data_IF_884602445762
#
_entry.id   IF_884602445762
#
_cell.length_a   1.000
_cell.length_b   1.000
_cell.length_c   1.000
_cell.angle_alpha   90.00
_cell.angle_beta   90.00
_cell.angle_gamma   90.00
#
_symmetry.space_group_name_H-M   'P 1'
#
loop_
_entity.id
_entity.type
_entity.pdbx_description
1 polymer ?
#
# COMPACT_ATOMS: atom_id res chain seq x y z
N UNK A 1 -40.90 -39.38 -42.02
CA UNK A 1 -40.15 -38.76 -40.68
C UNK A 1 -38.98 -37.56 -41.13
N UNK A 2 -39.27 -36.37 -40.78
CA UNK A 2 -38.75 -35.34 -40.69
C UNK A 2 -37.54 -35.12 -39.12
N UNK A 3 -36.58 -35.08 -39.21
CA UNK A 3 -35.58 -35.25 -38.07
C UNK A 3 -35.04 -33.51 -38.34
N UNK A 4 -35.63 -33.06 -37.57
CA UNK A 4 -34.75 -31.53 -38.26
C UNK A 4 -33.74 -31.58 -36.20
N UNK A 5 -32.50 -31.08 -37.14
CA UNK A 5 -31.39 -31.29 -36.51
C UNK A 5 -31.64 -29.40 -36.12
N UNK A 6 -31.51 -29.37 -34.69
CA UNK A 6 -31.11 -28.05 -34.15
C UNK A 6 -29.87 -27.49 -34.07
N UNK A 7 -29.41 -26.63 -34.44
CA UNK A 7 -28.28 -26.10 -34.60
C UNK A 7 -28.17 -25.25 -33.11
N UNK A 8 -27.41 -26.07 -32.04
CA UNK A 8 -27.00 -25.42 -30.36
C UNK A 8 -25.82 -24.53 -30.93
N UNK A 9 -25.68 -23.20 -31.00
CA UNK A 9 -25.44 -21.94 -30.96
C UNK A 9 -24.16 -22.18 -29.14
N UNK A 10 -22.95 -22.32 -29.66
CA UNK A 10 -22.28 -22.20 -28.48
C UNK A 10 -21.82 -20.56 -28.71
N UNK A 11 -22.63 -20.29 -27.61
CA UNK A 11 -21.79 -19.07 -26.88
C UNK A 11 -20.62 -19.36 -26.42
N UNK A 12 -19.96 -19.09 -26.68
CA UNK A 12 -18.46 -18.98 -26.45
C UNK A 12 -18.11 -17.81 -25.33
N UNK A 13 -18.89 -17.74 -23.84
CA UNK A 13 -18.69 -17.01 -22.80
C UNK A 13 -17.15 -17.11 -22.79
N UNK A 14 -16.51 -16.00 -22.76
CA UNK A 14 -15.14 -15.60 -22.94
C UNK A 14 -15.17 -15.14 -21.61
N UNK A 15 -14.35 -16.26 -20.80
CA UNK A 15 -14.16 -16.31 -19.27
C UNK A 15 -12.81 -15.27 -19.07
N UNK A 16 -13.16 -13.98 -19.04
CA UNK A 16 -11.83 -13.08 -18.83
C UNK A 16 -11.31 -13.82 -17.28
N UNK A 17 -10.81 -14.91 -17.15
CA UNK A 17 -10.09 -14.93 -16.24
C UNK A 17 -9.49 -13.50 -15.90
N UNK A 18 -9.81 -12.93 -14.81
CA UNK A 18 -8.79 -11.75 -14.54
C UNK A 18 -7.46 -12.30 -14.27
N UNK A 19 -6.50 -12.43 -14.78
CA UNK A 19 -5.37 -12.84 -14.88
C UNK A 19 -4.40 -11.88 -13.21
N UNK A 20 -4.05 -13.14 -12.35
CA UNK A 20 -4.14 -12.26 -11.17
C UNK A 20 -2.49 -11.58 -11.51
N UNK A 21 -2.74 -10.14 -11.51
CA UNK A 21 -1.36 -9.69 -12.23
C UNK A 21 -0.14 -10.06 -11.05
N UNK A 22 0.92 -10.82 -11.85
CA UNK A 22 2.10 -10.99 -11.07
C UNK A 22 3.10 -10.06 -10.78
N UNK A 23 3.27 -9.81 -9.05
CA UNK A 23 3.92 -8.90 -8.66
C UNK A 23 5.87 -8.97 -9.91
N UNK A 24 6.05 -7.76 -10.35
CA UNK A 24 7.50 -7.73 -10.76
C UNK A 24 7.80 -6.34 -10.57
N UNK A 25 8.20 -6.87 -9.09
CA UNK A 25 9.25 -5.29 -8.31
C UNK A 25 10.74 -5.00 -9.02
N UNK A 26 11.45 -5.74 -9.95
CA UNK A 26 12.29 -5.34 -10.21
C UNK A 26 11.95 -4.49 -11.42
N UNK A 27 11.18 -4.89 -12.78
CA UNK A 27 10.89 -4.28 -13.67
C UNK A 27 9.72 -2.86 -13.05
N UNK A 28 8.77 -2.90 -11.93
CA UNK A 28 8.20 -1.76 -11.30
C UNK A 28 9.55 -0.78 -11.41
N UNK A 29 10.52 -0.71 -10.33
CA UNK A 29 11.73 -0.04 -9.70
C UNK A 29 12.07 0.41 -10.70
N UNK A 30 12.23 -0.28 -11.72
CA UNK A 30 13.44 0.36 -12.74
C UNK A 30 12.52 1.01 -13.22
N UNK A 31 11.63 1.29 -14.11
CA UNK A 31 10.01 1.76 -14.48
C UNK A 31 9.84 3.47 -13.88
N UNK A 32 9.96 3.25 -12.39
CA UNK A 32 10.05 4.29 -11.77
C UNK A 32 11.09 5.49 -11.78
N UNK A 33 12.21 4.49 -11.66
CA UNK A 33 13.96 4.85 -11.79
C UNK A 33 13.48 6.10 -13.14
N UNK A 34 12.57 5.78 -13.98
CA UNK A 34 13.16 5.87 -15.73
C UNK A 34 11.55 6.93 -16.11
N UNK A 35 10.83 7.10 -14.66
CA UNK A 35 9.43 8.16 -14.83
C UNK A 35 8.44 8.09 -15.86
N UNK A 36 8.43 6.25 -15.89
CA UNK A 36 7.42 5.54 -16.52
C UNK A 36 6.46 5.20 -15.73
N UNK A 37 5.76 5.88 -15.21
CA UNK A 37 4.35 5.52 -13.88
C UNK A 37 3.44 4.56 -14.13
N UNK A 38 2.86 4.64 -15.51
CA UNK A 38 2.19 3.60 -16.39
C UNK A 38 2.39 2.55 -16.14
N UNK A 39 3.83 1.78 -16.47
CA UNK A 39 4.35 0.93 -16.99
C UNK A 39 4.67 0.30 -15.18
N UNK A 40 5.42 1.34 -14.33
CA UNK A 40 5.32 0.65 -13.32
C UNK A 40 4.49 0.44 -12.16
N UNK A 41 3.25 0.66 -12.23
CA UNK A 41 1.59 0.66 -12.21
C UNK A 41 1.48 -0.72 -12.53
N UNK A 42 1.62 -0.83 -13.88
CA UNK A 42 1.27 -2.56 -14.32
C UNK A 42 2.35 -3.71 -13.33
N UNK A 43 3.78 -3.17 -13.51
CA UNK A 43 4.96 -4.09 -12.69
C UNK A 43 4.23 -4.05 -11.30
N UNK A 44 4.07 -3.18 -10.65
CA UNK A 44 3.90 -3.50 -9.30
C UNK A 44 2.25 -3.73 -8.73
N UNK A 45 1.40 -3.43 -9.57
CA UNK A 45 -0.41 -3.64 -8.88
C UNK A 45 -0.50 -5.01 -8.25
N UNK A 46 0.44 -6.73 -8.70
CA UNK A 46 0.46 -7.74 -8.34
C UNK A 46 1.04 -7.65 -6.99
N UNK A 47 1.98 -7.31 -6.31
CA UNK A 47 2.24 -6.75 -5.05
C UNK A 47 2.19 -6.32 -3.77
N UNK A 48 1.01 -5.96 -3.98
CA UNK A 48 -0.20 -5.82 -3.37
C UNK A 48 -0.33 -6.78 -1.81
N UNK A 49 -0.16 -7.51 -2.22
CA UNK A 49 -0.89 -8.63 -1.25
C UNK A 49 0.64 -9.70 -1.06
N UNK A 50 1.55 -9.78 -1.63
CA UNK A 50 3.05 -10.76 -1.92
C UNK A 50 3.86 -10.02 -0.82
N UNK A 51 5.18 -10.97 -0.51
CA UNK A 51 6.48 -10.42 0.31
C UNK A 51 7.64 -9.29 -0.49
N UNK A 52 6.77 -8.62 -1.02
CA UNK A 52 7.45 -7.55 -1.81
C UNK A 52 8.38 -6.66 -1.00
N UNK A 53 9.33 -5.85 -1.10
CA UNK A 53 10.27 -5.25 -0.47
C UNK A 53 9.32 -3.99 -0.34
N UNK A 54 9.44 -3.10 0.74
CA UNK A 54 9.08 -2.31 1.46
C UNK A 54 9.22 -0.77 1.00
N UNK A 55 10.21 -1.01 0.02
CA UNK A 55 10.05 0.11 -1.38
C UNK A 55 9.18 -0.09 -2.46
N UNK A 56 9.05 -1.51 -2.84
CA UNK A 56 8.12 -2.00 -3.79
C UNK A 56 6.55 -1.00 -3.39
N UNK A 57 5.98 -1.67 -2.06
CA UNK A 57 5.08 -1.52 -1.45
C UNK A 57 4.72 0.10 -1.18
N UNK A 58 5.56 0.66 -0.76
CA UNK A 58 5.60 2.34 -0.78
C UNK A 58 5.06 3.21 -2.15
N UNK A 59 5.95 2.82 -3.29
CA UNK A 59 5.89 2.99 -3.90
C UNK A 59 4.54 3.17 -5.52
N UNK A 60 4.08 1.82 -4.84
CA UNK A 60 2.61 1.29 -5.71
C UNK A 60 1.58 1.75 -4.53
N UNK A 61 1.78 2.14 -3.08
CA UNK A 61 0.92 3.02 -2.41
C UNK A 61 0.90 4.53 -2.84
N UNK A 62 1.88 4.89 -3.18
CA UNK A 62 2.17 6.50 -4.25
C UNK A 62 1.59 6.57 -5.50
N UNK A 63 1.81 5.40 -6.11
CA UNK A 63 1.26 5.24 -7.99
C UNK A 63 -0.70 5.05 -7.46
N UNK A 64 -1.03 4.59 -5.96
CA UNK A 64 -2.58 4.77 -6.47
C UNK A 64 -3.27 5.78 -5.37
N UNK A 65 -1.92 6.49 -4.65
CA UNK A 65 -3.19 7.69 -3.94
C UNK A 65 -3.69 8.71 -4.37
N UNK A 66 -4.62 9.07 -3.70
CA UNK A 66 -6.19 9.06 -4.51
C UNK A 66 -6.87 9.05 -5.54
N UNK A 67 -5.73 10.02 -6.16
CA UNK A 67 -6.12 10.51 -7.73
C UNK A 67 -5.21 9.78 -8.85
N UNK A 68 -4.65 8.36 -8.23
CA UNK A 68 -3.39 7.67 -9.30
C UNK A 68 -3.96 6.56 -10.04
N UNK A 69 -3.15 5.52 -10.29
CA UNK A 69 -3.56 4.41 -11.08
C UNK A 69 -4.48 3.64 -10.43
N UNK A 70 -5.46 2.68 -11.42
CA UNK A 70 -6.17 1.55 -11.09
C UNK A 70 -7.52 1.78 -10.73
N UNK A 71 -8.44 0.87 -11.13
CA UNK A 71 -9.65 0.91 -10.92
C UNK A 71 -10.17 0.80 -9.86
N UNK A 72 -10.55 1.76 -9.08
CA UNK A 72 -11.41 1.70 -7.56
C UNK A 72 -13.07 2.11 -7.76
N UNK A 73 -13.84 0.60 -6.52
CA UNK A 73 -15.14 1.26 -6.68
C UNK A 73 -15.55 2.59 -5.58
N UNK A 74 -14.41 3.57 -5.07
CA UNK A 74 -15.02 4.61 -4.43
C UNK A 74 -13.12 5.34 -3.97
N UNK A 75 -13.28 6.27 -3.87
CA UNK A 75 -12.26 6.70 -3.30
C UNK A 75 -11.74 6.52 -2.17
N UNK A 76 -12.59 6.22 -0.98
CA UNK A 76 -12.97 5.56 0.29
C UNK A 76 -11.47 4.46 0.08
N UNK A 77 -12.29 3.32 -0.71
CA UNK A 77 -11.21 2.22 -0.90
C UNK A 77 -10.10 2.15 -1.45
N UNK A 78 -9.65 3.15 -2.46
CA UNK A 78 -8.31 3.53 -3.04
C UNK A 78 -7.56 4.14 -1.87
N UNK A 79 -8.11 5.36 -0.98
CA UNK A 79 -7.47 5.37 -0.05
C UNK A 79 -7.09 4.71 1.29
N UNK A 80 -7.82 3.43 1.70
CA UNK A 80 -7.56 2.42 2.29
C UNK A 80 -6.61 1.89 2.03
N UNK A 81 -6.55 1.33 0.70
CA UNK A 81 -5.72 0.34 -0.25
C UNK A 81 -4.25 1.12 0.26
N UNK A 82 -4.45 1.88 -0.72
CA UNK A 82 -3.23 3.28 -0.51
C UNK A 82 -2.26 3.13 1.17
N UNK A 83 -3.68 3.76 2.09
CA UNK A 83 -2.44 3.59 3.30
C UNK A 83 -2.12 1.97 3.87
N UNK A 84 -3.27 0.81 3.71
CA UNK A 84 -2.59 -0.42 4.08
C UNK A 84 -1.20 -0.64 2.88
N UNK A 85 -0.76 -0.63 1.96
CA UNK A 85 0.36 -0.75 0.96
C UNK A 85 1.47 0.16 1.79
N UNK A 86 1.36 1.58 2.63
CA UNK A 86 1.92 2.51 3.11
C UNK A 86 2.78 0.98 4.33
N UNK A 87 1.92 1.17 4.96
CA UNK A 87 1.84 0.50 6.28
C UNK A 87 2.69 -0.68 6.40
N UNK A 88 2.33 -2.02 5.28
CA UNK A 88 2.90 -2.91 5.10
C UNK A 88 4.97 -2.97 4.37
N UNK A 89 4.58 -1.06 3.76
CA UNK A 89 6.27 -0.53 3.63
C UNK A 89 7.11 -0.85 4.46
N UNK A 90 6.32 -0.20 5.49
CA UNK A 90 6.49 0.17 7.15
C UNK A 90 6.99 -1.17 7.88
N UNK A 91 5.99 -2.50 7.89
CA UNK A 91 6.31 -3.15 8.59
C UNK A 91 7.77 -4.18 7.84
N UNK A 92 8.03 -3.83 6.29
CA UNK A 92 9.10 -4.46 6.09
C UNK A 92 10.14 -3.46 5.74
N UNK A 93 9.96 -2.52 7.06
CA UNK A 93 11.51 -1.61 7.55
C UNK A 93 11.43 -0.20 6.42
N UNK A 94 10.80 -0.27 5.18
CA UNK A 94 11.28 1.01 4.74
C UNK A 94 10.98 2.58 5.28
N UNK A 95 12.35 3.02 5.36
CA UNK A 95 12.37 3.92 6.64
C UNK A 95 11.41 5.35 6.27
N UNK A 96 10.63 5.84 4.94
CA UNK A 96 9.95 6.45 4.40
C UNK A 96 8.67 6.34 4.96
N UNK A 97 8.27 5.05 5.09
CA UNK A 97 6.74 4.77 5.40
C UNK A 97 6.75 4.72 6.87
N UNK A 98 7.91 3.76 7.44
CA UNK A 98 7.92 4.24 8.87
C UNK A 98 8.02 5.26 9.84
N UNK A 99 8.45 6.27 8.53
CA UNK A 99 8.36 7.77 9.37
C UNK A 99 6.89 8.28 8.91
N UNK A 100 5.77 7.59 8.09
CA UNK A 100 5.09 8.15 7.33
C UNK A 100 3.99 7.60 8.88
N UNK A 101 3.83 6.25 8.47
CA UNK A 101 3.27 5.78 9.76
C UNK A 101 3.03 6.32 11.30
N UNK A 102 4.27 6.79 11.71
CA UNK A 102 4.52 7.53 12.99
C UNK A 102 3.78 8.79 12.76
N UNK A 103 3.67 9.88 12.05
CA UNK A 103 3.33 11.12 11.63
C UNK A 103 1.72 10.45 11.45
N UNK A 104 1.27 9.31 10.44
CA UNK A 104 0.08 9.14 11.12
C UNK A 104 -0.98 8.88 12.42
N UNK A 105 0.01 8.07 13.35
CA UNK A 105 -0.01 7.76 14.86
C UNK A 105 -0.04 8.99 15.48
N UNK A 106 0.82 10.31 15.45
CA UNK A 106 0.61 11.30 15.96
C UNK A 106 -0.30 12.20 16.09
N UNK A 107 -0.85 12.55 14.61
CA UNK A 107 -2.24 13.36 13.74
C UNK A 107 -3.40 12.53 13.79
N UNK A 108 -3.51 11.23 13.89
CA UNK A 108 -4.43 10.50 13.24
C UNK A 108 -4.51 10.62 11.67
N UNK A 109 -5.66 10.00 11.53
CA UNK A 109 -5.98 9.37 10.23
C UNK A 109 -6.92 8.95 10.29
N UNK A 110 -8.69 9.27 9.37
CA UNK A 110 -9.71 9.13 9.13
C UNK A 110 -9.86 7.49 8.38
N UNK A 111 -8.54 6.96 7.71
CA UNK A 111 -8.62 5.85 6.63
C UNK A 111 -8.15 4.77 7.74
N UNK A 112 -6.91 4.72 8.56
CA UNK A 112 -6.66 3.77 9.99
C UNK A 112 -6.87 4.08 10.75
N UNK A 113 -7.16 2.80 11.50
CA UNK A 113 -7.53 2.92 12.61
C UNK A 113 -6.38 2.72 13.51
N UNK A 114 -5.89 3.81 13.45
CA UNK A 114 -4.62 4.15 14.58
C UNK A 114 -5.05 4.61 16.26
N UNK A 115 -4.79 3.81 17.22
CA UNK A 115 -5.05 4.39 18.46
C UNK A 115 -3.58 3.87 19.54
N UNK A 116 -2.67 5.10 19.68
CA UNK A 116 -1.61 5.08 20.00
C UNK A 116 -1.57 5.10 21.36
N UNK A 117 -0.99 4.79 22.22
CA UNK A 117 -0.71 4.31 23.31
C UNK A 117 -0.26 6.01 24.03
N UNK A 118 -0.66 6.40 24.95
CA UNK A 118 -0.05 7.59 25.59
C UNK A 118 1.19 7.99 25.62
N UNK A 119 1.98 6.86 26.03
CA UNK A 119 3.53 6.52 25.96
C UNK A 119 4.41 6.82 24.21
N UNK A 120 3.83 6.41 23.67
CA UNK A 120 3.91 6.32 22.15
C UNK A 120 3.84 7.59 21.43
N UNK A 121 2.74 8.29 22.12
CA UNK A 121 2.18 9.73 21.59
C UNK A 121 3.12 10.80 22.04
N UNK A 122 3.41 10.48 23.04
CA UNK A 122 4.40 11.58 24.11
C UNK A 122 6.29 10.85 23.18
N UNK A 123 6.46 10.09 22.96
CA UNK A 123 7.54 9.50 22.43
C UNK A 123 8.36 10.30 21.17
N UNK A 124 7.01 10.10 19.92
CA UNK A 124 6.99 10.51 18.73
C UNK A 124 6.61 11.71 18.94
N UNK A 125 5.48 12.91 19.59
CA UNK A 125 5.75 14.28 20.02
C UNK A 125 6.87 14.98 20.36
N UNK A 126 7.82 14.34 21.02
CA UNK A 126 9.53 14.89 21.28
C UNK A 126 10.18 14.49 20.28
N UNK A 127 10.16 14.05 19.32
CA UNK A 127 10.97 14.04 17.97
C UNK A 127 10.82 15.35 17.09
N UNK A 128 11.91 16.22 16.87
CA UNK A 128 11.73 17.16 16.26
C UNK A 128 11.83 17.22 15.00
N UNK A 129 10.20 17.35 14.69
CA UNK A 129 9.99 17.50 12.90
C UNK A 129 10.54 18.43 12.30
N UNK A 130 11.60 18.73 11.20
CA UNK A 130 12.73 19.21 10.82
C UNK A 130 11.56 20.43 10.73
N UNK A 131 10.45 20.56 9.82
CA UNK A 131 9.33 21.33 9.49
C UNK A 131 8.21 20.40 9.58
N UNK A 132 7.02 20.99 9.20
CA UNK A 132 5.75 20.30 8.48
C UNK A 132 5.77 20.03 7.33
N UNK A 133 6.58 20.06 6.65
CA UNK A 133 6.97 19.63 5.26
C UNK A 133 7.95 17.65 5.03
N UNK A 134 8.37 17.98 6.20
CA UNK A 134 9.17 16.59 6.62
C UNK A 134 8.79 15.41 7.45
N UNK A 135 8.83 14.52 7.21
CA UNK A 135 8.49 12.99 7.62
C UNK A 135 9.93 13.28 9.04
N UNK A 136 9.19 12.63 10.34
CA UNK A 136 10.16 12.11 11.17
C UNK A 136 11.11 11.54 10.81
N UNK A 137 12.55 11.78 11.58
CA UNK A 137 13.44 10.75 11.66
C UNK A 137 13.78 9.56 11.17
N UNK A 138 13.39 8.37 10.66
CA UNK A 138 13.39 6.85 10.74
C UNK A 138 14.27 6.73 11.81
N UNK A 139 15.29 6.93 12.21
CA UNK A 139 16.14 6.42 13.30
C UNK A 139 15.21 6.81 14.46
N UNK A 140 14.75 8.18 14.85
CA UNK A 140 14.42 8.20 16.10
C UNK A 140 12.90 7.89 16.19
N UNK A 141 12.20 7.47 14.81
CA UNK A 141 10.75 6.80 15.17
C UNK A 141 10.94 5.30 15.15
N UNK A 142 12.00 4.53 15.00
CA UNK A 142 12.41 3.22 15.13
C UNK A 142 13.24 3.07 16.78
N UNK A 143 13.80 4.33 17.17
CA UNK A 143 13.86 3.98 18.84
C UNK A 143 12.68 4.16 19.81
N UNK A 144 11.97 5.08 18.92
CA UNK A 144 10.23 5.59 19.93
C UNK A 144 9.65 4.03 19.71
N UNK A 145 9.54 3.44 18.83
CA UNK A 145 8.33 2.44 18.44
C UNK A 145 9.47 0.85 18.76
N UNK A 146 10.59 0.87 18.63
CA UNK A 146 11.17 -0.14 19.56
C UNK A 146 11.30 -0.46 21.04
N UNK A 147 10.86 0.91 21.58
CA UNK A 147 10.98 1.03 23.46
C UNK A 147 9.41 0.58 23.47
N UNK A 148 8.47 0.56 22.66
CA UNK A 148 7.16 0.19 23.16
C UNK A 148 6.54 -0.85 22.31
N UNK A 149 7.26 -2.62 22.68
CA UNK A 149 7.11 -3.54 21.98
C UNK A 149 5.59 -4.34 22.08
N UNK A 150 4.97 -3.54 22.57
CA UNK A 150 3.43 -4.16 22.72
C UNK A 150 2.82 -3.34 21.67
N UNK A 151 2.97 -2.54 20.87
CA UNK A 151 2.53 -2.19 19.37
C UNK A 151 3.19 -3.05 18.02
N UNK A 152 2.16 -4.05 18.03
CA UNK A 152 1.84 -4.78 16.78
C UNK A 152 1.40 -4.20 15.89
N UNK A 153 2.52 -3.30 15.22
CA UNK A 153 1.88 -2.81 13.57
C UNK A 153 0.96 -3.73 12.51
N UNK A 154 1.26 -5.06 12.82
CA UNK A 154 0.62 -6.12 11.86
C UNK A 154 -1.07 -5.89 12.29
N UNK A 155 -0.85 -5.87 13.76
CA UNK A 155 -3.01 -5.44 13.30
C UNK A 155 -3.78 -4.13 13.10
N UNK A 156 -2.29 -3.64 12.98
CA UNK A 156 -3.26 -1.88 12.74
C UNK A 156 -3.20 -1.59 10.96
N UNK A 157 -2.31 -2.64 10.48
CA UNK A 157 -2.32 -2.32 9.19
C UNK A 157 -4.05 -3.67 8.27
N UNK A 158 -4.91 -3.78 9.16
CA UNK A 158 -6.07 -4.45 8.72
C UNK A 158 -7.33 -3.58 8.09
#
# INVERSE_FOLDING_TARGET
MKIQFIFLLALSACSQFDQIAECDEQAGLTAIEADNLSSAYEALKGCADTDASGKALHDLHILIFPEGFGSYKSEDQRTIDSQRLNCRAALAGYEVSVSSLAHTYLYGSPYMSVNPSPEVSLCLSTIPAPSASEYLSPNHVEACLSLNPDIDPTYECY
#
